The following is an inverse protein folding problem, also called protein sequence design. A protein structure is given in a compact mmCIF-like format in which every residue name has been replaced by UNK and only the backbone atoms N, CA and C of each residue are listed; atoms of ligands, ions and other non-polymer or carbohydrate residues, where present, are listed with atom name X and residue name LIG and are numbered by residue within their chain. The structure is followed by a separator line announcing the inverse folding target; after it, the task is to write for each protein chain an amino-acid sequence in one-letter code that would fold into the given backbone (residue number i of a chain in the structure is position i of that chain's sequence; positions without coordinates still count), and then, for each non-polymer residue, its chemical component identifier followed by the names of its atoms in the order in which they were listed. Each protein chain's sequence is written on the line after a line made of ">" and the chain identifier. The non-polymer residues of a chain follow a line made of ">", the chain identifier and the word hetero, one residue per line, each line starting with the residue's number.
data_IF_723025646959
#
_entry.id   IF_723025646959
#
_cell.length_a   1.000
_cell.length_b   1.000
_cell.length_c   1.000
_cell.angle_alpha   90.00
_cell.angle_beta   90.00
_cell.angle_gamma   90.00
#
_symmetry.space_group_name_H-M   'P 1'
#
loop_
_entity.id
_entity.type
_entity.pdbx_description
1 polymer ?
#
# COMPACT_ATOMS: atom_id res chain seq x y z
N UNK A 1 -30.02 10.24 1.20
CA UNK A 1 -28.57 10.72 1.97
C UNK A 1 -27.78 10.93 0.58
N UNK A 2 -26.61 11.41 0.56
CA UNK A 2 -25.18 11.87 -0.57
C UNK A 2 -24.49 10.73 0.05
N UNK A 3 -23.37 10.44 -0.80
CA UNK A 3 -22.55 9.88 -1.00
C UNK A 3 -20.90 10.91 -1.36
N UNK A 4 -19.86 10.77 -0.92
CA UNK A 4 -18.61 10.98 -1.23
C UNK A 4 -17.47 9.93 -1.56
N UNK A 5 -16.95 10.24 -2.81
CA UNK A 5 -16.51 9.02 -3.45
C UNK A 5 -14.82 9.37 -3.54
N UNK A 6 -13.84 8.50 -3.41
CA UNK A 6 -12.85 8.24 -2.74
C UNK A 6 -12.24 7.52 -3.91
N UNK A 7 -11.31 7.91 -4.67
CA UNK A 7 -10.53 7.34 -5.73
C UNK A 7 -8.95 6.94 -6.08
N UNK A 8 -8.10 6.03 -5.18
CA UNK A 8 -6.60 5.98 -5.42
C UNK A 8 -6.14 5.55 -6.73
N UNK A 9 -5.44 6.00 -6.91
CA UNK A 9 -5.32 5.14 -8.05
C UNK A 9 -3.41 4.95 -8.32
N UNK A 10 -2.93 3.71 -7.30
CA UNK A 10 -1.89 3.87 -7.74
C UNK A 10 -1.35 2.95 -9.06
N UNK A 11 0.32 2.31 -8.95
CA UNK A 11 0.92 1.99 -9.84
C UNK A 11 0.93 0.59 -9.98
N UNK A 12 -0.05 -0.05 -8.76
CA UNK A 12 -0.55 -1.75 -8.93
C UNK A 12 -1.36 -1.98 -8.38
N UNK A 13 -2.47 -1.12 -7.62
CA UNK A 13 -3.75 -0.73 -7.40
C UNK A 13 -4.51 0.45 -8.04
N UNK A 14 -5.60 -0.14 -7.88
CA UNK A 14 -7.03 1.20 -7.99
C UNK A 14 -7.99 0.81 -6.98
N UNK A 15 -8.05 1.54 -5.89
CA UNK A 15 -8.69 1.42 -4.59
C UNK A 15 -10.07 2.74 -4.67
N UNK A 16 -11.47 1.97 -4.28
CA UNK A 16 -12.28 2.90 -4.42
C UNK A 16 -12.72 3.29 -2.65
N UNK A 17 -13.53 3.73 -2.09
CA UNK A 17 -14.31 3.92 -1.04
C UNK A 17 -15.21 5.14 -1.34
N UNK A 18 -16.95 4.27 -0.73
CA UNK A 18 -17.61 5.38 -0.82
C UNK A 18 -18.21 5.61 0.31
N UNK A 19 -18.22 6.70 0.92
CA UNK A 19 -18.60 7.37 2.25
C UNK A 19 -19.82 8.04 2.08
N UNK A 20 -20.71 7.28 3.19
CA UNK A 20 -22.43 8.20 3.48
C UNK A 20 -21.66 9.78 3.92
N UNK A 21 -22.87 10.34 3.84
CA UNK A 21 -22.23 11.83 4.55
C UNK A 21 -21.40 11.82 5.84
N UNK A 22 -22.58 10.98 6.98
CA UNK A 22 -21.63 10.82 8.25
C UNK A 22 -20.19 10.45 8.54
N UNK A 23 -19.84 9.76 6.95
CA UNK A 23 -18.78 9.37 7.23
C UNK A 23 -18.74 7.36 6.99
N UNK A 24 -19.76 6.88 7.91
CA UNK A 24 -19.91 5.62 7.53
C UNK A 24 -19.00 4.87 5.80
N UNK A 25 -18.58 4.08 6.01
CA UNK A 25 -17.76 2.93 5.17
C UNK A 25 -18.84 2.51 4.11
N UNK A 26 -19.97 2.76 3.02
CA UNK A 26 -20.70 1.89 2.28
C UNK A 26 -20.26 1.08 1.41
N UNK A 27 -19.14 1.28 0.28
CA UNK A 27 -18.79 0.31 -0.05
C UNK A 27 -17.29 0.82 -0.09
N UNK A 28 -16.07 -0.34 -0.45
CA UNK A 28 -14.70 -0.63 -0.65
C UNK A 28 -14.83 -1.20 -1.52
N UNK A 29 -13.50 -0.83 -2.78
CA UNK A 29 -13.05 -1.66 -3.48
C UNK A 29 -11.45 -2.02 -3.93
N UNK A 30 -11.12 -3.04 -4.16
CA UNK A 30 -9.52 -3.27 -4.36
C UNK A 30 -9.16 -3.94 -6.10
N UNK A 31 -9.01 -2.79 -6.54
CA UNK A 31 -8.29 -3.68 -8.46
C UNK A 31 -7.05 -3.13 -8.58
N UNK A 32 -6.88 -4.75 -9.23
CA UNK A 32 -5.32 -4.31 -10.02
C UNK A 32 -4.84 -3.50 -10.73
N UNK A 33 -4.43 -2.75 -10.89
CA UNK A 33 -4.20 -1.53 -11.81
C UNK A 33 -4.33 -2.33 -13.15
N UNK A 34 -2.59 -3.29 -13.13
CA UNK A 34 -2.42 -3.51 -14.66
C UNK A 34 -2.11 -3.01 -15.42
N UNK A 35 -1.70 -1.56 -15.62
CA UNK A 35 -1.38 -0.79 -16.51
C UNK A 35 -2.06 0.08 -17.15
N UNK A 36 -3.35 -0.32 -17.33
CA UNK A 36 -4.68 0.43 -17.56
C UNK A 36 -5.62 1.09 -16.30
N UNK A 37 -5.10 2.26 -15.74
CA UNK A 37 -6.25 3.34 -14.73
C UNK A 37 -7.37 3.20 -15.48
N UNK A 38 -7.29 3.61 -16.84
CA UNK A 38 -8.64 3.79 -17.17
C UNK A 38 -9.85 2.85 -16.80
N UNK A 39 -9.79 1.68 -17.38
CA UNK A 39 -10.58 0.52 -16.93
C UNK A 39 -10.54 0.19 -15.32
N UNK A 40 -9.21 -0.03 -15.28
CA UNK A 40 -9.43 -0.30 -13.32
C UNK A 40 -10.85 0.95 -12.56
N UNK A 41 -10.40 2.35 -12.72
CA UNK A 41 -11.65 2.96 -12.11
C UNK A 41 -13.08 2.70 -12.86
N UNK A 42 -13.02 2.66 -14.02
CA UNK A 42 -14.36 2.00 -14.81
C UNK A 42 -15.08 0.49 -14.22
N UNK A 43 -14.10 -0.33 -14.01
CA UNK A 43 -15.06 -1.38 -13.25
C UNK A 43 -14.99 -1.03 -12.15
N UNK A 44 -14.02 -0.54 -10.87
CA UNK A 44 -14.71 -0.34 -9.70
C UNK A 44 -16.00 0.82 -9.75
N UNK A 45 -16.01 1.85 -10.59
CA UNK A 45 -17.39 2.19 -10.36
C UNK A 45 -18.54 1.78 -10.83
N UNK A 46 -18.45 0.80 -11.70
CA UNK A 46 -19.47 0.07 -12.15
C UNK A 46 -19.82 -0.93 -10.97
N UNK A 47 -19.07 -1.65 -10.12
CA UNK A 47 -19.06 -2.62 -9.41
C UNK A 47 -19.68 -1.66 -8.13
N UNK A 48 -19.31 -0.45 -7.30
CA UNK A 48 -19.76 0.55 -6.68
C UNK A 48 -21.25 0.63 -6.86
N UNK A 49 -21.67 1.31 -8.37
CA UNK A 49 -23.20 1.37 -8.78
C UNK A 49 -23.69 0.08 -8.22
N UNK A 50 -23.30 -0.73 -8.65
CA UNK A 50 -24.13 -2.01 -8.94
C UNK A 50 -24.49 -2.64 -6.93
N UNK A 51 -23.59 -1.77 -6.42
CA UNK A 51 -23.48 -2.87 -4.67
C UNK A 51 -24.59 -2.06 -4.03
N UNK A 52 -24.31 -0.35 -4.44
CA UNK A 52 -25.14 0.18 -3.00
C UNK A 52 -26.29 0.77 -3.75
N UNK A 53 -27.28 -0.05 -4.45
CA UNK A 53 -28.54 -0.18 -4.48
C UNK A 53 -29.46 1.20 -4.53
N UNK A 54 -30.00 1.73 -5.96
CA UNK A 54 -30.75 2.95 -6.42
C UNK A 54 -29.69 4.44 -6.37
N UNK A 55 -30.27 5.53 -6.81
CA UNK A 55 -30.03 6.49 -6.97
C UNK A 55 -29.65 7.30 -6.02
N UNK A 56 -28.21 7.69 -5.78
CA UNK A 56 -27.35 8.57 -4.19
C UNK A 56 -27.01 9.63 -5.19
N UNK A 57 -27.37 10.53 -4.77
CA UNK A 57 -26.73 12.16 -5.09
C UNK A 57 -25.46 11.83 -4.50
N UNK A 58 -23.99 11.92 -6.01
CA UNK A 58 -22.92 11.89 -5.02
C UNK A 58 -22.57 13.62 -4.74
N UNK A 59 -22.09 13.55 -3.79
CA UNK A 59 -22.03 15.19 -3.15
C UNK A 59 -20.43 16.15 -3.24
N UNK A 60 -19.29 14.78 -3.43
CA UNK A 60 -17.98 15.29 -3.72
C UNK A 60 -17.45 13.88 -4.11
N UNK A 61 -16.50 14.69 -5.09
CA UNK A 61 -15.18 13.00 -5.62
C UNK A 61 -13.83 13.69 -5.33
N UNK A 62 -13.25 12.93 -4.63
CA UNK A 62 -11.61 12.94 -4.37
C UNK A 62 -10.64 11.95 -4.68
N UNK A 63 -9.11 12.47 -5.34
CA UNK A 63 -8.48 11.31 -6.39
C UNK A 63 -7.58 11.68 -5.86
N UNK A 64 -6.62 10.29 -5.60
CA UNK A 64 -5.44 10.30 -5.00
C UNK A 64 -4.72 9.49 -5.62
N UNK A 65 -2.79 8.97 -4.96
CA UNK A 65 -2.33 8.48 -5.89
C UNK A 65 -1.43 8.61 -6.91
N UNK A 66 -0.79 8.12 -7.32
CA UNK A 66 0.35 8.44 -8.47
C UNK A 66 -0.58 8.92 -9.86
N UNK A 67 -1.33 8.52 -10.39
CA UNK A 67 -2.03 8.68 -11.14
C UNK A 67 -3.40 9.31 -11.24
N UNK A 68 -3.65 9.76 -9.37
CA UNK A 68 -4.26 11.16 -9.27
C UNK A 68 -5.22 11.97 -10.26
N UNK A 69 -4.36 12.68 -11.42
CA UNK A 69 -4.55 13.78 -11.60
C UNK A 69 -5.84 13.26 -13.22
N UNK A 70 -5.13 11.85 -13.71
CA UNK A 70 -5.50 11.29 -14.64
C UNK A 70 -6.82 10.97 -14.40
N UNK A 71 -6.88 10.54 -12.86
CA UNK A 71 -8.42 9.72 -12.80
C UNK A 71 -9.33 11.08 -12.38
N UNK A 72 -8.74 12.37 -11.65
CA UNK A 72 -9.57 13.41 -11.57
C UNK A 72 -10.00 13.79 -12.82
N UNK A 73 -9.66 14.00 -14.06
CA UNK A 73 -9.89 14.03 -15.12
C UNK A 73 -11.14 13.29 -15.80
N UNK A 74 -10.82 12.19 -15.58
CA UNK A 74 -11.64 11.16 -15.88
C UNK A 74 -12.85 10.67 -15.17
N UNK A 75 -12.36 11.21 -14.17
CA UNK A 75 -14.30 11.22 -13.28
C UNK A 75 -14.89 12.60 -13.31
N UNK A 76 -14.48 13.52 -13.25
CA UNK A 76 -14.19 15.44 -12.74
C UNK A 76 -14.42 15.49 -11.49
N UNK A 77 -13.21 14.73 -10.62
CA UNK A 77 -12.86 14.96 -9.77
C UNK A 77 -12.72 16.71 -8.89
N UNK A 78 -13.87 16.93 -7.39
CA UNK A 78 -13.40 17.97 -6.80
C UNK A 78 -12.61 18.13 -6.54
N UNK A 79 -11.70 17.28 -5.68
CA UNK A 79 -10.70 17.14 -5.26
C UNK A 79 -9.67 16.09 -5.61
N UNK A 80 -8.33 16.66 -5.83
CA UNK A 80 -7.36 15.77 -6.59
C UNK A 80 -6.00 16.26 -5.41
N UNK A 81 -5.63 15.45 -5.06
CA UNK A 81 -4.52 15.23 -3.62
C UNK A 81 -3.50 14.13 -3.42
N UNK A 82 -2.39 14.55 -3.06
CA UNK A 82 -1.27 13.48 -2.78
C UNK A 82 -1.55 12.34 -1.97
N UNK A 83 -0.94 11.34 -2.24
CA UNK A 83 -1.52 10.31 -1.05
C UNK A 83 -0.87 10.22 0.09
N UNK A 84 0.03 11.43 0.64
CA UNK A 84 0.51 11.55 1.59
C UNK A 84 -0.19 12.38 2.94
N UNK A 85 -1.08 13.49 1.77
CA UNK A 85 -2.15 14.17 2.59
C UNK A 85 -3.60 13.24 2.51
N UNK A 86 -3.92 12.32 2.22
CA UNK A 86 -5.26 11.58 1.85
C UNK A 86 -4.78 10.11 3.15
N UNK A 87 -3.63 9.76 3.06
CA UNK A 87 -3.22 8.44 4.37
C UNK A 87 -3.07 9.32 5.78
N UNK A 88 -2.65 10.44 5.73
CA UNK A 88 -2.71 11.41 7.08
C UNK A 88 -3.99 11.78 7.33
N UNK A 89 -4.42 12.36 6.52
CA UNK A 89 -6.17 12.63 6.71
C UNK A 89 -7.05 11.69 7.52
N UNK A 90 -6.81 10.42 6.59
CA UNK A 90 -7.67 9.65 7.21
C UNK A 90 -7.02 9.00 8.15
N UNK A 91 -5.47 8.93 8.63
CA UNK A 91 -5.24 8.10 9.98
C UNK A 91 -5.69 9.07 10.74
N UNK A 92 -5.62 10.56 10.89
CA UNK A 92 -5.82 11.33 12.18
C UNK A 92 -7.22 11.27 12.23
N UNK A 93 -8.35 11.13 10.85
CA UNK A 93 -9.87 10.94 12.09
C UNK A 93 -9.86 9.66 12.32
N UNK A 94 -9.47 8.31 11.74
CA UNK A 94 -9.46 7.13 12.47
C UNK A 94 -8.96 7.34 14.14
N UNK A 95 -7.86 7.93 14.35
CA UNK A 95 -6.62 7.87 15.52
C UNK A 95 -6.40 9.05 15.67
N UNK A 96 -6.89 9.98 16.12
CA UNK A 96 -6.53 11.45 16.68
C UNK A 96 -5.05 11.62 17.32
N UNK A 97 -4.80 10.68 17.90
CA UNK A 97 -3.42 10.32 18.53
C UNK A 97 -2.50 9.81 17.52
N UNK A 98 -2.65 9.67 16.37
CA UNK A 98 -1.47 9.01 15.41
C UNK A 98 -0.19 9.79 15.40
N UNK A 99 0.95 9.30 15.20
CA UNK A 99 2.28 9.90 15.92
C UNK A 99 2.58 9.58 14.22
N UNK A 100 2.56 8.35 13.75
CA UNK A 100 3.02 7.73 12.46
C UNK A 100 2.19 7.05 11.51
N UNK A 101 2.54 7.29 10.34
CA UNK A 101 2.02 6.25 9.27
C UNK A 101 3.34 5.76 8.60
N UNK A 102 2.77 4.13 8.26
CA UNK A 102 3.60 3.70 7.99
C UNK A 102 3.57 2.57 6.63
N UNK A 103 3.62 3.33 5.33
CA UNK A 103 2.68 2.96 3.70
C UNK A 103 4.20 1.38 3.09
N UNK A 104 3.77 0.87 2.87
CA UNK A 104 4.29 0.34 2.00
C UNK A 104 3.69 -0.42 0.90
N UNK A 105 3.34 0.52 0.22
CA UNK A 105 3.01 0.28 -1.87
C UNK A 105 3.07 -1.17 -2.13
N UNK A 106 3.26 -0.80 -3.81
CA UNK A 106 3.82 -1.64 -4.45
C UNK A 106 5.01 -1.44 -5.03
N UNK A 107 5.23 -0.32 -5.64
CA UNK A 107 6.71 0.83 -5.75
C UNK A 107 7.16 1.52 -5.14
N UNK A 108 6.63 2.30 -4.40
CA UNK A 108 7.05 3.18 -3.18
C UNK A 108 6.50 3.00 -2.05
N UNK A 109 7.04 3.34 -1.22
CA UNK A 109 6.75 3.38 0.43
C UNK A 109 7.47 4.56 0.95
N UNK A 110 6.17 4.60 2.30
CA UNK A 110 6.25 5.87 2.35
C UNK A 110 6.07 5.97 4.05
N UNK A 111 7.11 7.02 4.78
CA UNK A 111 6.62 7.57 6.41
C UNK A 111 6.11 8.67 6.33
N UNK A 112 5.07 8.80 7.22
CA UNK A 112 4.35 9.59 7.52
C UNK A 112 4.77 10.60 9.39
N UNK A 113 5.35 11.26 9.38
CA UNK A 113 5.45 11.84 11.06
C UNK A 113 4.02 13.11 11.04
N UNK A 114 3.14 12.60 11.90
CA UNK A 114 2.36 13.71 12.45
C UNK A 114 2.46 13.87 13.94
N UNK A 115 1.83 15.13 14.04
CA UNK A 115 1.96 16.03 15.34
C UNK A 115 1.40 16.53 15.54
N UNK A 116 0.34 16.76 16.72
CA UNK A 116 -0.99 17.85 16.98
C UNK A 116 -1.97 17.32 15.73
N UNK A 117 -2.07 16.14 14.93
CA UNK A 117 -2.88 16.51 14.10
C UNK A 117 -2.53 16.89 12.76
N UNK A 118 -1.00 17.39 12.15
CA UNK A 118 -0.67 18.39 11.47
C UNK A 118 0.91 17.15 10.85
N UNK A 119 0.96 17.10 9.90
CA UNK A 119 2.01 15.91 8.99
C UNK A 119 3.27 17.30 9.04
N UNK A 120 3.96 16.91 9.70
CA UNK A 120 5.53 17.56 10.19
C UNK A 120 6.81 17.25 9.51
N UNK A 121 6.43 16.67 9.03
CA UNK A 121 8.13 15.38 7.74
C UNK A 121 7.28 14.32 7.42
N UNK A 122 7.95 14.20 6.06
CA UNK A 122 7.51 12.48 5.50
C UNK A 122 9.22 12.08 5.03
N UNK A 123 8.54 11.29 4.96
CA UNK A 123 9.81 10.18 3.74
C UNK A 123 9.39 9.50 2.51
N UNK A 124 9.57 9.28 1.20
CA UNK A 124 9.20 8.52 0.56
C UNK A 124 10.35 7.95 -0.48
N UNK A 125 10.67 6.49 -0.84
CA UNK A 125 11.24 5.90 -1.97
C UNK A 125 10.95 5.80 -2.91
N UNK A 126 11.04 6.38 -4.22
CA UNK A 126 10.67 6.01 -5.48
C UNK A 126 11.54 5.17 -6.63
N UNK A 127 12.67 5.06 -6.19
CA UNK A 127 13.99 4.01 -7.35
C UNK A 127 14.02 2.64 -7.37
N UNK A 128 14.12 2.45 -5.67
CA UNK A 128 14.48 1.26 -5.23
C UNK A 128 13.40 -0.35 -4.63
N UNK A 129 13.20 -0.84 -5.69
CA UNK A 129 12.24 -2.16 -5.54
C UNK A 129 12.25 -2.78 -4.23
N UNK A 130 13.30 -2.75 -3.46
CA UNK A 130 13.95 -4.00 -2.31
C UNK A 130 13.09 -3.41 -0.71
N UNK A 131 12.58 -2.09 -0.86
CA UNK A 131 11.35 -2.04 0.43
C UNK A 131 10.26 -1.79 0.07
N UNK A 132 9.38 -2.36 -1.04
CA UNK A 132 8.49 -2.19 -1.69
C UNK A 132 7.74 -3.39 -1.85
N UNK A 133 6.26 -3.39 -2.02
CA UNK A 133 5.66 -4.75 -2.26
C UNK A 133 6.23 -5.80 -3.45
N UNK A 134 6.54 -4.66 -4.51
CA UNK A 134 7.17 -5.40 -5.42
C UNK A 134 8.26 -6.41 -5.35
N UNK A 135 8.85 -6.06 -4.34
CA UNK A 135 10.08 -7.00 -3.83
C UNK A 135 9.60 -8.66 -3.63
N UNK A 136 8.24 -8.24 -2.83
CA UNK A 136 7.78 -9.88 -1.95
C UNK A 136 7.21 -10.37 -3.16
N UNK A 137 6.02 -9.69 -4.11
CA UNK A 137 5.67 -10.23 -5.63
C UNK A 137 6.39 -10.99 -6.68
N UNK A 138 7.77 -10.11 -6.36
CA UNK A 138 8.51 -10.88 -7.59
C UNK A 138 9.22 -12.22 -6.74
N UNK A 139 9.15 -12.21 -6.12
CA UNK A 139 9.59 -13.29 -4.85
C UNK A 139 8.91 -14.59 -5.21
N UNK A 140 7.50 -14.01 -4.68
CA UNK A 140 6.65 -15.10 -4.68
C UNK A 140 6.26 -15.79 -5.53
N UNK A 141 5.92 -15.15 -6.54
CA UNK A 141 6.33 -15.47 -8.37
C UNK A 141 7.25 -16.78 -8.20
N UNK A 142 8.09 -16.59 -7.67
CA UNK A 142 9.33 -17.19 -7.99
C UNK A 142 9.56 -18.58 -7.52
N UNK A 143 9.14 -18.45 -6.00
CA UNK A 143 8.78 -19.81 -5.22
C UNK A 143 7.37 -20.99 -5.41
N UNK A 144 6.60 -19.91 -7.02
CA UNK A 144 5.23 -20.48 -6.89
C UNK A 144 4.19 -20.66 -5.45
N UNK A 145 4.10 -19.39 -4.55
CA UNK A 145 3.38 -19.34 -3.89
C UNK A 145 2.59 -17.67 -4.01
N UNK A 146 1.22 -17.77 -3.31
CA UNK A 146 0.81 -16.10 -3.88
C UNK A 146 0.86 -15.45 -2.54
N UNK A 147 1.40 -13.96 -3.01
CA UNK A 147 1.64 -13.09 -2.12
C UNK A 147 0.55 -13.36 -0.62
N UNK A 148 -0.28 -13.31 -1.13
CA UNK A 148 -1.86 -13.72 0.14
C UNK A 148 -1.64 -14.51 1.02
N UNK A 149 -0.30 -15.61 0.69
CA UNK A 149 0.01 -16.65 1.66
C UNK A 149 1.40 -16.67 1.91
N UNK A 150 1.71 -15.43 1.50
CA UNK A 150 3.37 -15.40 1.97
C UNK A 150 3.75 -14.70 3.88
N UNK A 151 2.70 -14.01 3.93
CA UNK A 151 2.67 -14.11 5.39
C UNK A 151 2.51 -15.04 6.85
N UNK A 152 1.34 -15.70 5.67
CA UNK A 152 1.38 -17.25 6.84
C UNK A 152 2.81 -18.10 6.93
N UNK A 153 2.67 -18.23 5.56
CA UNK A 153 4.14 -19.21 5.74
C UNK A 153 5.23 -18.44 6.62
N UNK A 154 5.27 -17.38 6.30
CA UNK A 154 6.73 -16.31 7.59
C UNK A 154 5.97 -16.47 8.66
N UNK A 155 5.07 -16.64 9.25
CA UNK A 155 4.74 -16.98 10.47
C UNK A 155 4.99 -18.51 10.76
N UNK A 156 5.14 -19.55 10.20
CA UNK A 156 5.47 -20.63 10.21
C UNK A 156 6.89 -20.98 10.55
N UNK A 157 8.00 -20.13 10.18
CA UNK A 157 9.18 -20.09 10.02
C UNK A 157 9.91 -20.17 11.89
N UNK A 158 10.66 -21.45 12.06
CA UNK A 158 11.17 -21.45 13.19
C UNK A 158 12.53 -21.15 13.53
N UNK A 159 13.31 -20.96 12.27
CA UNK A 159 14.88 -20.30 11.96
C UNK A 159 15.17 -19.44 11.07
N UNK A 160 14.67 -18.15 11.31
CA UNK A 160 14.43 -16.96 10.00
C UNK A 160 15.86 -17.14 9.13
N UNK A 161 15.98 -17.42 8.04
CA UNK A 161 17.26 -17.24 6.97
C UNK A 161 17.90 -15.70 6.86
N UNK A 162 18.37 -15.16 7.14
CA UNK A 162 19.20 -13.90 6.58
C UNK A 162 19.01 -14.09 4.97
N UNK A 163 18.47 -13.45 4.61
CA UNK A 163 18.99 -13.02 2.90
C UNK A 163 20.00 -11.72 2.82
N UNK A 164 20.61 -12.04 1.69
CA UNK A 164 21.00 -10.13 1.46
C UNK A 164 19.81 -9.47 0.76
N UNK A 165 18.99 -8.48 1.36
CA UNK A 165 18.54 -7.83 0.75
C UNK A 165 18.35 -6.34 -0.11
N UNK A 166 19.53 -6.23 0.14
CA UNK A 166 19.59 -4.50 -0.42
C UNK A 166 19.27 -4.54 -1.34
N UNK A 167 19.40 -5.34 -2.49
CA UNK A 167 18.51 -4.95 -3.92
C UNK A 167 17.99 -6.43 -4.35
N UNK A 168 16.87 -6.32 -4.97
CA UNK A 168 15.91 -7.62 -5.47
C UNK A 168 16.75 -8.54 -6.32
N UNK A 169 18.11 -8.11 -6.88
CA UNK A 169 18.25 -9.13 -7.81
C UNK A 169 19.58 -10.23 -6.68
N UNK A 170 20.06 -9.45 -5.51
CA UNK A 170 20.92 -10.04 -4.75
C UNK A 170 20.09 -11.36 -3.88
N UNK A 171 19.12 -10.28 -3.70
CA UNK A 171 17.86 -10.84 -2.67
C UNK A 171 17.84 -12.48 -3.59
N UNK A 172 17.14 -12.25 -4.84
CA UNK A 172 16.63 -13.21 -5.22
C UNK A 172 17.94 -14.37 -5.67
N UNK A 173 19.39 -13.65 -5.53
CA UNK A 173 20.24 -15.11 -6.01
C UNK A 173 21.04 -16.21 -5.00
N UNK A 174 20.31 -14.95 -3.62
CA UNK A 174 20.49 -15.26 -2.26
C UNK A 174 19.76 -16.04 -1.89
N UNK A 175 18.30 -15.71 -2.12
CA UNK A 175 17.11 -16.65 -1.66
C UNK A 175 17.32 -17.75 -2.82
N UNK A 176 17.96 -18.40 -4.00
CA UNK A 176 18.15 -19.44 -4.61
C UNK A 176 19.00 -20.35 -3.78
N UNK A 177 20.23 -19.81 -3.64
CA UNK A 177 21.18 -20.34 -2.81
C UNK A 177 20.93 -20.73 -1.17
N UNK A 178 20.25 -20.02 -0.62
CA UNK A 178 19.57 -20.80 0.31
C UNK A 178 18.55 -21.94 0.14
N UNK A 179 17.99 -22.27 -0.54
CA UNK A 179 17.15 -23.49 -0.84
C UNK A 179 17.77 -24.49 -1.80
N UNK A 180 19.11 -24.38 -2.26
CA UNK A 180 19.74 -25.51 -2.61
C UNK A 180 20.41 -26.11 -1.54
N UNK A 181 20.92 -25.49 -0.42
CA UNK A 181 21.37 -25.76 0.80
C UNK A 181 20.34 -26.40 1.27
N UNK A 182 18.95 -26.44 0.85
CA UNK A 182 18.10 -27.50 1.64
C UNK A 182 17.18 -26.42 3.56
N UNK A 183 17.18 -25.15 3.39
CA UNK A 183 16.55 -23.93 3.84
C UNK A 183 15.41 -24.19 4.08
N UNK A 184 14.27 -24.57 5.08
CA UNK A 184 12.72 -24.35 4.51
C UNK A 184 12.50 -23.39 4.09
N UNK A 185 11.62 -23.60 3.17
CA UNK A 185 10.01 -21.80 2.13
C UNK A 185 10.07 -21.21 3.34
N UNK A 186 9.44 -21.71 4.78
CA UNK A 186 9.55 -20.85 5.46
C UNK A 186 10.38 -19.80 6.49
N UNK A 187 11.07 -20.19 6.51
CA UNK A 187 12.47 -19.92 6.94
C UNK A 187 13.26 -19.07 6.00
N UNK A 188 13.37 -19.01 4.70
CA UNK A 188 13.74 -18.11 3.76
C UNK A 188 12.64 -17.34 3.41
N UNK A 189 10.97 -17.66 3.18
CA UNK A 189 10.01 -16.42 3.19
C UNK A 189 10.00 -15.16 4.36
N UNK A 190 10.27 -15.96 6.00
CA UNK A 190 10.68 -14.92 6.78
C UNK A 190 11.82 -14.06 6.98
N UNK A 191 12.99 -14.42 6.03
CA UNK A 191 14.14 -13.25 5.36
C UNK A 191 13.96 -12.67 5.10
N UNK A 192 13.21 -13.04 3.76
CA UNK A 192 12.62 -11.77 2.82
C UNK A 192 12.00 -11.11 3.25
N UNK A 193 10.87 -11.05 4.63
CA UNK A 193 10.05 -10.42 4.89
C UNK A 193 11.35 -9.75 5.93
N UNK A 194 11.90 -10.05 6.56
CA UNK A 194 12.87 -9.40 7.48
C UNK A 194 13.42 -8.18 6.52
N UNK A 195 13.95 -8.49 5.16
CA UNK A 195 14.87 -8.02 3.97
C UNK A 195 14.30 -6.81 3.88
N UNK A 196 12.67 -6.95 3.63
CA UNK A 196 11.97 -5.48 3.34
C UNK A 196 11.94 -4.63 4.54
N UNK A 197 11.72 -4.76 5.54
CA UNK A 197 11.65 -3.93 6.82
C UNK A 197 12.77 -3.56 7.04
N UNK A 198 14.20 -4.43 6.88
CA UNK A 198 15.39 -3.83 6.82
C UNK A 198 15.67 -2.43 5.95
N UNK A 199 15.32 -2.50 4.29
CA UNK A 199 15.04 -2.08 3.48
C UNK A 199 14.34 -0.39 3.54
N UNK A 200 13.01 -0.49 4.31
CA UNK A 200 12.21 0.70 4.87
C UNK A 200 13.06 1.45 5.46
N UNK A 201 13.77 0.55 7.01
CA UNK A 201 14.00 1.60 7.67
C UNK A 201 15.06 2.34 7.14
N UNK A 202 15.98 1.72 6.63
CA UNK A 202 17.41 2.32 5.86
C UNK A 202 16.95 3.40 4.91
N UNK A 203 16.23 3.38 3.67
CA UNK A 203 16.01 4.51 3.24
C UNK A 203 14.49 5.41 2.71
N UNK A 204 13.42 4.75 3.84
CA UNK A 204 12.38 5.39 3.57
C UNK A 204 12.68 6.14 5.28
N UNK A 205 12.87 5.27 6.24
CA UNK A 205 13.28 5.35 7.88
C UNK A 205 14.57 6.49 8.03
N UNK A 206 15.25 6.20 7.54
CA UNK A 206 16.85 7.45 7.79
C UNK A 206 16.52 8.02 9.02
N UNK A 207 16.89 6.87 10.15
CA UNK A 207 16.43 7.88 11.53
C UNK A 207 15.32 8.81 11.61
N UNK A 208 14.41 8.96 11.05
CA UNK A 208 12.88 9.21 11.56
C UNK A 208 12.69 8.86 13.01
N UNK A 209 12.28 10.05 13.94
CA UNK A 209 11.62 9.11 14.81
C UNK A 209 9.86 8.43 14.93
N UNK A 210 10.10 7.05 14.80
CA UNK A 210 8.70 6.41 14.88
C UNK A 210 8.17 6.44 16.33
N UNK A 211 6.73 6.90 16.48
CA UNK A 211 6.23 7.26 18.15
C UNK A 211 4.77 6.96 17.82
N UNK A 212 4.68 5.76 19.04
CA UNK A 212 3.45 5.80 19.63
C UNK A 212 2.31 6.88 19.19
N UNK A 213 0.97 6.76 18.50
CA UNK A 213 0.55 5.68 17.65
C UNK A 213 1.12 5.41 16.37
N UNK A 214 1.40 4.29 15.86
CA UNK A 214 1.81 3.51 14.50
C UNK A 214 0.61 3.50 13.98
N UNK A 215 0.25 3.88 12.81
CA UNK A 215 -0.55 2.87 11.76
C UNK A 215 0.33 2.13 10.37
N UNK A 216 -0.11 1.22 10.21
CA UNK A 216 0.20 1.07 9.18
C UNK A 216 -1.00 0.40 7.93
#
# INVERSE_FOLDING_TARGET
>A
MGVFLGIDVGSVSTNLAVLREDGEVLFTDYLRTRGDPRRAVSDGLALAGSSLNGERPVLGVATTGSARRFAGVLVGADLVKNEIVAHATAAIRMYPDVSTVLEIGGQDSKLIVIRDGVIVDFAMNTVCAAGTGSFLDQQAFRLGISIEKFGDHAAQSRNRVTIASKCTVFAESDMIHKAQLGAPTEDIIAGLCDGIVRNYLNNVGKGKRIEKRVVF
#
